data_IF_917683893330
#
_entry.id   IF_917683893330
#
_cell.length_a   1.000
_cell.length_b   1.000
_cell.length_c   1.000
_cell.angle_alpha   90.00
_cell.angle_beta   90.00
_cell.angle_gamma   90.00
#
_symmetry.space_group_name_H-M   'P 1'
#
loop_
_entity.id
_entity.type
_entity.pdbx_description
1 polymer ?
#
# COMPACT_ATOMS: atom_id res chain seq x y z
N UNK A 1 0.14 -11.62 -61.70
CA UNK A 1 -1.25 -11.77 -61.34
C UNK A 1 -0.58 -11.77 -59.86
N UNK A 2 -1.48 -10.37 -59.00
CA UNK A 2 -2.52 -10.17 -58.81
C UNK A 2 -2.78 -8.59 -58.57
N UNK A 3 -4.03 -7.70 -58.11
CA UNK A 3 -4.21 -6.56 -58.75
C UNK A 3 -3.82 -6.01 -57.32
N UNK A 4 -2.81 -4.91 -56.93
CA UNK A 4 -2.43 -4.33 -56.03
C UNK A 4 -4.07 -3.10 -55.16
N UNK A 5 -4.18 -3.83 -54.20
CA UNK A 5 -5.62 -3.11 -53.83
C UNK A 5 -5.10 -1.04 -53.60
N UNK A 6 -6.26 -0.28 -54.13
CA UNK A 6 -5.60 1.17 -54.48
C UNK A 6 -6.97 1.53 -53.26
N UNK A 7 -5.88 2.50 -52.35
CA UNK A 7 -6.05 3.06 -51.20
C UNK A 7 -7.64 3.32 -51.13
N UNK A 8 -8.51 3.86 -49.77
CA UNK A 8 -9.39 4.19 -49.88
C UNK A 8 -9.37 5.55 -49.56
N UNK A 9 -9.06 6.27 -50.62
CA UNK A 9 -9.51 8.27 -50.25
C UNK A 9 -10.91 8.39 -50.46
N UNK A 10 -12.08 7.94 -49.72
CA UNK A 10 -13.27 8.82 -49.05
C UNK A 10 -13.05 9.79 -48.67
N UNK A 11 -13.92 11.02 -48.91
CA UNK A 11 -14.05 12.01 -48.67
C UNK A 11 -13.64 11.85 -46.73
N UNK A 12 -12.92 12.69 -45.95
CA UNK A 12 -13.07 12.57 -44.57
C UNK A 12 -14.07 12.68 -43.97
N UNK A 13 -14.19 11.80 -42.81
CA UNK A 13 -15.43 11.93 -41.85
C UNK A 13 -15.99 13.32 -41.27
N UNK A 14 -15.32 14.45 -41.41
CA UNK A 14 -15.26 15.99 -41.01
C UNK A 14 -16.14 16.55 -42.32
N UNK A 15 -15.75 16.40 -43.65
CA UNK A 15 -16.36 16.98 -44.78
C UNK A 15 -17.54 16.43 -45.20
N UNK A 16 -18.00 14.84 -44.48
CA UNK A 16 -18.84 14.31 -44.99
C UNK A 16 -19.99 15.09 -44.16
N UNK A 17 -19.61 15.51 -42.77
CA UNK A 17 -20.38 15.87 -41.19
C UNK A 17 -20.61 17.86 -41.52
N UNK A 18 -19.46 18.02 -42.08
CA UNK A 18 -19.96 19.70 -43.30
C UNK A 18 -20.73 19.95 -43.84
N UNK A 19 -20.74 18.88 -45.12
CA UNK A 19 -21.70 18.55 -46.01
C UNK A 19 -22.84 18.80 -45.36
N UNK A 20 -23.61 17.84 -44.84
CA UNK A 20 -24.74 16.96 -44.27
C UNK A 20 -24.93 18.61 -43.45
N UNK A 21 -23.98 19.33 -42.41
CA UNK A 21 -24.69 20.71 -42.26
C UNK A 21 -24.98 21.87 -42.65
N UNK A 22 -24.36 21.84 -44.17
CA UNK A 22 -25.00 22.54 -44.85
C UNK A 22 -25.95 22.39 -45.61
N UNK A 23 -26.73 20.88 -45.97
CA UNK A 23 -27.63 20.42 -46.33
C UNK A 23 -28.46 21.10 -45.15
N UNK A 24 -28.75 20.91 -44.19
CA UNK A 24 -29.99 21.40 -43.26
C UNK A 24 -29.96 22.99 -43.34
N UNK A 25 -28.48 23.49 -43.14
CA UNK A 25 -28.84 25.31 -43.05
C UNK A 25 -29.40 25.07 -44.43
N UNK A 26 -29.18 24.83 -45.38
CA UNK A 26 -29.78 25.47 -47.20
C UNK A 26 -31.82 24.62 -46.75
N UNK A 27 -31.74 23.74 -46.67
CA UNK A 27 -33.12 23.26 -46.28
C UNK A 27 -33.77 23.74 -45.44
N UNK A 28 -33.28 24.10 -44.46
CA UNK A 28 -34.09 24.80 -43.03
C UNK A 28 -33.72 26.84 -43.19
N UNK A 29 -33.12 26.92 -44.21
CA UNK A 29 -32.94 28.38 -44.50
C UNK A 29 -34.34 29.40 -44.56
N UNK A 30 -34.43 29.85 -43.88
CA UNK A 30 -36.11 31.24 -43.61
C UNK A 30 -36.99 30.16 -42.84
N UNK A 31 -36.98 29.49 -42.70
CA UNK A 31 -37.86 28.70 -41.26
C UNK A 31 -37.34 29.09 -40.50
N UNK A 32 -36.19 29.26 -39.78
CA UNK A 32 -35.93 29.06 -38.01
C UNK A 32 -35.99 30.28 -38.07
N UNK A 33 -36.09 31.14 -38.32
CA UNK A 33 -36.95 32.33 -37.64
C UNK A 33 -38.61 32.94 -37.00
N UNK A 34 -38.95 31.48 -37.59
CA UNK A 34 -40.22 31.50 -37.75
C UNK A 34 -40.46 30.63 -36.46
N UNK A 35 -41.35 31.10 -35.26
CA UNK A 35 -41.31 30.19 -33.97
C UNK A 35 -42.30 29.41 -33.62
N UNK A 36 -43.20 29.20 -34.94
CA UNK A 36 -44.30 28.08 -35.10
C UNK A 36 -43.94 26.81 -34.83
N UNK A 37 -44.65 26.03 -34.24
CA UNK A 37 -44.45 24.86 -33.23
C UNK A 37 -44.71 23.54 -34.57
N UNK A 38 -45.35 24.04 -35.88
CA UNK A 38 -45.63 23.34 -37.13
C UNK A 38 -44.01 23.28 -37.46
N UNK A 39 -43.40 24.42 -38.19
CA UNK A 39 -42.00 24.89 -38.38
C UNK A 39 -41.05 24.17 -37.69
N UNK A 40 -41.13 24.55 -36.40
CA UNK A 40 -39.93 23.67 -35.42
C UNK A 40 -40.91 21.85 -35.63
N UNK A 41 -41.37 21.38 -35.47
CA UNK A 41 -41.37 19.66 -36.02
C UNK A 41 -41.11 20.05 -37.22
N UNK A 42 -40.85 20.75 -38.58
CA UNK A 42 -40.73 20.48 -39.62
C UNK A 42 -39.38 20.13 -39.56
N UNK A 43 -38.57 21.39 -38.58
CA UNK A 43 -36.89 21.59 -38.93
C UNK A 43 -36.64 20.51 -38.15
N UNK A 44 -37.04 19.55 -36.71
CA UNK A 44 -36.33 18.60 -36.24
C UNK A 44 -36.98 16.97 -37.29
N UNK A 45 -37.76 17.48 -38.35
CA UNK A 45 -38.16 15.84 -38.97
C UNK A 45 -36.23 16.03 -39.83
N UNK A 46 -36.49 17.29 -40.67
CA UNK A 46 -35.49 17.12 -41.45
C UNK A 46 -34.39 16.77 -41.16
N UNK A 47 -33.41 17.70 -39.94
CA UNK A 47 -32.51 17.40 -39.41
C UNK A 47 -32.14 16.21 -39.30
N UNK A 48 -33.03 14.96 -38.58
CA UNK A 48 -33.24 13.79 -38.32
C UNK A 48 -32.92 13.02 -38.83
N UNK A 49 -33.76 13.44 -40.48
CA UNK A 49 -33.78 12.68 -41.54
C UNK A 49 -32.28 13.00 -42.09
N UNK A 50 -31.71 13.79 -42.10
CA UNK A 50 -30.24 14.41 -42.95
C UNK A 50 -29.32 13.85 -42.08
N UNK A 51 -29.13 13.80 -40.44
CA UNK A 51 -28.19 12.85 -39.57
C UNK A 51 -28.07 11.62 -39.29
N UNK A 52 -29.35 11.21 -39.35
CA UNK A 52 -29.63 9.83 -38.99
C UNK A 52 -29.63 8.57 -40.38
N UNK A 53 -29.88 9.29 -41.36
CA UNK A 53 -30.92 8.27 -42.61
C UNK A 53 -31.74 7.77 -42.18
N UNK A 54 -31.96 6.55 -43.19
CA UNK A 54 -32.51 5.37 -42.79
C UNK A 54 -32.38 4.54 -41.67
N UNK A 55 -31.36 4.73 -40.56
CA UNK A 55 -31.47 3.73 -39.97
C UNK A 55 -31.90 3.08 -38.36
N UNK A 56 -31.96 2.50 -38.20
CA UNK A 56 -33.23 1.81 -37.31
C UNK A 56 -32.50 2.57 -35.64
N UNK A 57 -33.68 2.74 -34.81
CA UNK A 57 -33.62 3.33 -33.74
C UNK A 57 -32.44 2.67 -32.96
N UNK A 58 -32.39 1.24 -32.89
CA UNK A 58 -31.47 0.41 -32.52
C UNK A 58 -29.82 0.90 -32.90
N UNK A 59 -29.06 1.74 -34.17
CA UNK A 59 -28.37 1.85 -34.68
C UNK A 59 -28.08 2.90 -34.12
N UNK A 60 -28.95 3.82 -33.82
CA UNK A 60 -28.72 5.50 -33.22
C UNK A 60 -28.13 5.56 -32.34
N UNK A 61 -29.02 4.64 -31.19
CA UNK A 61 -28.38 4.63 -29.36
C UNK A 61 -27.22 3.90 -29.86
N UNK A 62 -26.81 2.96 -30.06
CA UNK A 62 -24.94 2.41 -30.42
C UNK A 62 -24.46 3.61 -30.64
N UNK A 63 -24.76 4.19 -31.53
CA UNK A 63 -23.85 5.14 -32.41
C UNK A 63 -23.91 6.79 -31.56
N UNK A 64 -24.52 6.84 -30.58
CA UNK A 64 -24.73 8.09 -29.55
C UNK A 64 -24.02 7.41 -28.27
N UNK A 65 -24.09 6.52 -28.01
CA UNK A 65 -23.43 5.52 -26.46
C UNK A 65 -21.67 5.51 -27.08
N UNK A 66 -21.27 4.97 -28.80
CA UNK A 66 -20.04 4.70 -28.86
C UNK A 66 -19.35 6.21 -28.95
N UNK A 67 -20.21 7.20 -29.58
CA UNK A 67 -19.47 8.71 -29.19
C UNK A 67 -19.40 9.31 -27.66
N UNK A 68 -20.15 8.98 -26.78
CA UNK A 68 -19.74 9.22 -25.67
C UNK A 68 -18.98 8.94 -24.79
N UNK A 69 -18.65 7.32 -25.38
CA UNK A 69 -17.42 6.54 -24.84
C UNK A 69 -16.31 7.04 -25.07
N UNK A 70 -16.26 7.27 -26.69
CA UNK A 70 -14.65 8.43 -27.51
C UNK A 70 -14.54 8.86 -26.62
N UNK A 71 -15.92 10.48 -26.13
CA UNK A 71 -15.33 11.72 -25.69
C UNK A 71 -15.21 11.44 -24.11
N UNK A 72 -15.62 10.61 -23.64
CA UNK A 72 -15.09 10.45 -22.08
C UNK A 72 -13.87 9.96 -21.90
N UNK A 73 -13.07 8.88 -23.37
CA UNK A 73 -11.87 8.44 -23.20
C UNK A 73 -10.69 9.81 -23.73
N UNK A 74 -11.39 10.68 -25.05
CA UNK A 74 -10.52 11.72 -24.45
C UNK A 74 -10.42 12.43 -23.66
N UNK A 75 -11.21 13.07 -22.81
CA UNK A 75 -11.48 13.80 -21.65
C UNK A 75 -10.64 13.32 -20.62
N UNK A 76 -10.49 12.05 -20.13
CA UNK A 76 -9.64 11.44 -19.57
C UNK A 76 -8.31 11.02 -20.01
N UNK A 77 -8.04 10.83 -21.10
CA UNK A 77 -6.46 11.49 -21.84
C UNK A 77 -6.15 12.96 -21.90
N UNK A 78 -7.19 13.94 -22.05
CA UNK A 78 -6.57 14.81 -21.83
C UNK A 78 -6.80 15.83 -20.33
N UNK A 79 -7.03 15.23 -19.78
CA UNK A 79 -7.07 14.93 -17.92
C UNK A 79 -5.57 14.17 -17.43
N UNK A 80 -5.25 13.41 -18.31
CA UNK A 80 -3.81 12.72 -17.95
C UNK A 80 -2.49 13.09 -18.66
N UNK A 81 -2.78 14.57 -19.27
CA UNK A 81 -2.06 15.09 -20.45
C UNK A 81 -1.89 16.33 -19.39
N UNK A 82 -2.59 16.57 -18.80
CA UNK A 82 -2.24 18.49 -18.06
C UNK A 82 -1.93 17.72 -16.58
N UNK A 83 -2.47 16.71 -15.92
CA UNK A 83 -1.70 16.52 -14.84
C UNK A 83 -0.31 15.88 -14.61
N UNK A 84 -0.14 15.24 -15.35
CA UNK A 84 1.79 14.86 -15.58
C UNK A 84 2.42 15.67 -15.02
N UNK A 85 3.08 14.81 -13.85
CA UNK A 85 4.06 15.65 -13.17
C UNK A 85 5.54 15.12 -13.98
N UNK A 86 5.89 16.47 -13.68
CA UNK A 86 7.31 16.21 -14.81
C UNK A 86 8.46 15.74 -13.86
N UNK A 87 8.09 14.38 -14.36
CA UNK A 87 9.02 13.31 -13.49
C UNK A 87 10.11 13.42 -14.41
N UNK A 88 11.65 13.64 -13.45
CA UNK A 88 13.07 13.84 -14.10
C UNK A 88 13.11 12.43 -14.13
N UNK A 89 13.50 11.63 -15.28
CA UNK A 89 13.77 10.08 -15.66
C UNK A 89 14.60 9.99 -14.46
N UNK A 90 14.35 9.00 -13.78
CA UNK A 90 15.17 8.33 -13.05
C UNK A 90 16.45 7.82 -13.60
N UNK A 91 17.55 9.13 -12.76
CA UNK A 91 18.89 8.76 -13.01
C UNK A 91 19.70 7.83 -12.44
N UNK A 92 19.22 6.63 -12.95
CA UNK A 92 20.10 5.40 -12.08
C UNK A 92 21.75 5.44 -12.01
N UNK A 93 22.38 5.79 -10.61
CA UNK A 93 23.39 5.60 -10.42
C UNK A 93 24.38 4.25 -11.33
N UNK A 94 25.60 4.55 -11.60
CA UNK A 94 26.60 3.82 -12.26
C UNK A 94 26.86 2.94 -12.02
N UNK A 95 25.89 1.37 -11.44
CA UNK A 95 26.17 0.71 -10.83
C UNK A 95 24.92 -0.56 -10.15
N UNK A 96 24.13 0.19 -9.89
CA UNK A 96 22.59 -0.44 -9.37
C UNK A 96 21.85 -1.04 -10.84
N UNK A 97 21.21 -2.15 -10.26
CA UNK A 97 20.49 -2.60 -11.26
C UNK A 97 19.47 -2.23 -11.42
N UNK A 98 18.80 -2.01 -12.74
CA UNK A 98 18.00 -1.34 -13.17
C UNK A 98 16.63 -2.06 -13.16
N UNK A 99 16.68 -3.16 -12.88
CA UNK A 99 15.13 -4.10 -12.36
C UNK A 99 15.27 -3.85 -10.79
N UNK A 100 16.21 -3.69 -9.97
CA UNK A 100 15.90 -3.32 -8.59
C UNK A 100 15.17 -2.39 -7.78
N UNK A 101 15.29 -0.93 -9.23
CA UNK A 101 14.35 -0.11 -8.98
C UNK A 101 12.51 -0.25 -9.53
N UNK A 102 12.34 0.46 -8.73
CA UNK A 102 10.76 0.42 -9.02
C UNK A 102 10.46 1.64 -10.32
N UNK A 103 9.59 1.26 -11.06
CA UNK A 103 9.16 1.89 -12.17
C UNK A 103 8.14 2.95 -11.97
N UNK A 104 8.71 4.25 -11.64
CA UNK A 104 7.60 5.70 -11.33
C UNK A 104 6.69 5.93 -12.64
N UNK A 105 6.69 5.19 -13.53
CA UNK A 105 5.73 5.16 -14.47
C UNK A 105 4.92 3.66 -13.93
N UNK A 106 5.26 3.03 -13.75
CA UNK A 106 4.46 1.95 -13.19
C UNK A 106 3.24 2.38 -11.96
N UNK A 107 4.33 3.00 -10.84
CA UNK A 107 3.37 3.96 -9.88
C UNK A 107 2.49 4.82 -10.17
N UNK A 108 2.75 5.37 -11.31
CA UNK A 108 1.65 6.41 -11.82
C UNK A 108 0.41 5.55 -12.70
N UNK A 109 0.70 4.69 -12.92
CA UNK A 109 -0.23 4.11 -13.45
C UNK A 109 -0.20 3.66 -15.62
N UNK A 110 0.85 4.28 -15.90
CA UNK A 110 1.05 5.50 -17.25
C UNK A 110 1.86 4.34 -17.99
N UNK A 111 2.79 3.34 -17.40
CA UNK A 111 4.04 2.36 -18.16
C UNK A 111 3.34 1.65 -19.19
N UNK A 112 3.83 1.97 -20.35
CA UNK A 112 3.39 1.25 -21.38
C UNK A 112 4.32 0.24 -21.89
N UNK A 113 4.90 -0.30 -21.05
CA UNK A 113 6.26 -1.23 -20.99
C UNK A 113 6.04 -2.88 -20.90
N UNK A 114 4.99 -2.59 -19.69
CA UNK A 114 4.75 -3.67 -19.10
C UNK A 114 5.59 -4.72 -18.22
N UNK A 115 5.87 -5.80 -18.57
CA UNK A 115 6.94 -6.67 -18.11
C UNK A 115 8.62 -6.71 -19.19
N UNK A 116 8.41 -5.71 -20.17
CA UNK A 116 9.85 -5.79 -20.46
C UNK A 116 10.47 -4.07 -20.01
N UNK A 117 9.50 -3.62 -19.04
CA UNK A 117 10.09 -2.33 -18.49
C UNK A 117 11.50 -2.66 -18.01
N UNK A 118 12.28 -1.59 -18.37
CA UNK A 118 13.83 -1.57 -17.76
C UNK A 118 14.27 -1.41 -16.11
N UNK A 119 12.43 -1.31 -15.95
CA UNK A 119 12.77 -0.86 -14.06
C UNK A 119 11.50 -2.16 -13.48
N UNK A 120 11.68 -2.17 -12.36
CA UNK A 120 10.67 -3.25 -11.91
C UNK A 120 9.61 -2.91 -11.98
N UNK A 121 8.35 -3.56 -12.05
CA UNK A 121 6.82 -3.31 -11.76
C UNK A 121 6.57 -4.03 -10.49
N UNK A 122 7.16 -4.60 -9.60
CA UNK A 122 7.04 -5.17 -7.93
C UNK A 122 6.79 -4.00 -7.08
N UNK A 123 5.35 -3.63 -6.21
CA UNK A 123 5.45 -2.97 -5.81
C UNK A 123 6.47 -3.09 -4.50
N UNK A 124 6.69 -3.99 -4.09
CA UNK A 124 7.03 -4.68 -3.40
C UNK A 124 8.59 -4.44 -3.09
N UNK A 125 9.44 -3.75 -4.14
CA UNK A 125 10.71 -3.32 -4.08
C UNK A 125 10.79 -2.21 -3.21
N UNK A 126 10.24 -1.01 -3.38
CA UNK A 126 10.21 0.09 -2.62
C UNK A 126 10.35 -0.31 -0.76
N UNK A 127 9.43 -1.15 -0.61
CA UNK A 127 9.05 -1.63 0.65
C UNK A 127 10.89 -1.41 1.56
N UNK A 128 11.80 -1.90 0.83
CA UNK A 128 12.93 -2.37 1.57
C UNK A 128 13.69 -1.42 1.51
N UNK A 129 13.34 0.31 1.44
CA UNK A 129 14.38 1.02 1.06
C UNK A 129 13.60 2.35 2.18
N UNK A 130 12.52 2.44 2.95
CA UNK A 130 12.13 3.29 3.55
C UNK A 130 13.47 3.05 4.99
N UNK A 131 14.41 3.57 4.84
CA UNK A 131 15.04 3.75 6.22
C UNK A 131 14.59 4.23 6.94
N UNK A 132 13.83 3.82 7.95
CA UNK A 132 13.87 4.41 9.16
C UNK A 132 14.72 5.78 9.77
N UNK A 133 14.46 6.66 10.30
CA UNK A 133 14.79 8.01 10.55
C UNK A 133 15.48 7.35 11.81
N UNK A 134 17.05 7.39 12.02
CA UNK A 134 17.31 7.44 13.15
C UNK A 134 16.80 7.89 14.45
N UNK A 135 16.33 8.84 13.96
CA UNK A 135 15.72 9.79 15.07
C UNK A 135 14.14 9.69 15.78
N UNK A 136 13.78 9.41 15.07
CA UNK A 136 12.51 8.27 15.18
C UNK A 136 12.11 7.00 15.51
N UNK A 137 13.09 6.21 15.43
CA UNK A 137 13.43 5.13 16.17
C UNK A 137 13.63 4.60 17.20
N UNK A 138 11.84 4.75 17.37
CA UNK A 138 11.38 4.51 19.10
C UNK A 138 11.24 3.28 19.37
N UNK A 139 12.65 2.11 18.96
CA UNK A 139 12.69 0.61 19.44
C UNK A 139 13.13 0.97 21.36
N UNK A 140 12.05 0.89 21.94
CA UNK A 140 12.35 0.95 23.43
C UNK A 140 13.27 -0.02 23.55
N UNK A 141 14.34 0.17 24.82
CA UNK A 141 15.62 -0.70 24.91
C UNK A 141 15.04 -2.16 25.49
N UNK A 142 15.22 -3.22 24.83
CA UNK A 142 14.68 -4.27 25.47
C UNK A 142 14.78 -4.60 26.78
N UNK A 143 15.56 -3.89 27.94
CA UNK A 143 15.82 -4.74 29.49
C UNK A 143 14.61 -3.99 29.83
N UNK A 144 13.67 -3.79 29.47
CA UNK A 144 12.22 -3.19 30.35
C UNK A 144 10.91 -4.20 29.87
N UNK A 145 11.17 -5.32 29.18
CA UNK A 145 10.30 -6.84 28.76
C UNK A 145 10.15 -7.32 30.20
N UNK A 146 8.84 -6.95 30.88
CA UNK A 146 8.67 -8.18 31.81
C UNK A 146 8.41 -9.62 31.46
N UNK A 147 7.94 -10.55 32.30
CA UNK A 147 8.31 -11.95 32.17
C UNK A 147 6.49 -11.74 31.63
N UNK A 148 5.40 -11.44 31.34
CA UNK A 148 4.12 -12.04 31.52
C UNK A 148 4.50 -11.06 29.71
N UNK A 149 4.95 -10.26 29.48
CA UNK A 149 4.47 -9.66 27.70
C UNK A 149 5.56 -11.02 27.13
N UNK A 150 6.76 -11.25 27.66
CA UNK A 150 7.96 -12.18 27.24
C UNK A 150 6.48 -13.64 26.61
N UNK A 151 5.58 -13.49 27.67
CA UNK A 151 5.19 -15.30 27.50
C UNK A 151 3.81 -14.69 26.79
N UNK A 152 3.52 -13.90 26.77
CA UNK A 152 2.29 -13.42 25.72
C UNK A 152 2.96 -13.46 24.47
N UNK A 153 4.20 -13.08 23.93
CA UNK A 153 4.68 -12.98 22.75
C UNK A 153 5.31 -14.23 22.13
N UNK A 154 5.26 -15.28 23.23
CA UNK A 154 5.79 -16.91 23.13
C UNK A 154 4.50 -17.07 22.41
N UNK A 155 2.98 -17.16 23.66
CA UNK A 155 2.14 -17.57 23.14
C UNK A 155 1.10 -17.30 21.95
N UNK A 156 1.31 -15.51 21.05
CA UNK A 156 1.16 -15.45 19.96
C UNK A 156 1.71 -15.77 18.76
N UNK A 157 3.07 -16.44 18.79
CA UNK A 157 4.40 -16.89 17.89
C UNK A 157 4.16 -17.83 17.27
N UNK A 158 4.15 -18.93 18.96
CA UNK A 158 4.39 -20.37 18.95
C UNK A 158 3.33 -21.20 19.86
N UNK A 159 2.01 -20.54 19.58
CA UNK A 159 1.10 -20.99 20.32
C UNK A 159 0.08 -22.01 19.41
N UNK A 160 0.29 -21.61 18.07
CA UNK A 160 -0.77 -22.49 16.99
C UNK A 160 -0.26 -23.25 16.55
N UNK A 161 1.44 -23.51 16.54
CA UNK A 161 2.29 -24.81 15.82
C UNK A 161 2.65 -25.67 17.14
N UNK A 162 2.41 -25.48 18.22
CA UNK A 162 3.04 -26.44 19.17
C UNK A 162 1.57 -27.63 19.53
N UNK A 163 0.32 -27.51 18.65
CA UNK A 163 -0.61 -28.25 18.63
C UNK A 163 -0.43 -29.28 18.37
N UNK A 164 0.51 -29.86 17.39
CA UNK A 164 0.49 -30.85 16.65
C UNK A 164 1.69 -32.01 16.83
N UNK A 165 2.58 -31.99 17.35
CA UNK A 165 3.45 -32.67 17.64
C UNK A 165 3.74 -33.23 19.23
N UNK A 166 4.06 -34.39 19.09
CA UNK A 166 4.22 -35.02 20.41
C UNK A 166 5.22 -34.84 21.09
N UNK A 167 4.75 -34.00 22.67
CA UNK A 167 6.20 -33.15 23.81
C UNK A 167 6.94 -33.73 23.98
N UNK A 168 8.12 -33.67 23.66
CA UNK A 168 9.15 -33.95 24.65
C UNK A 168 8.99 -32.63 25.44
N UNK A 169 8.93 -33.29 26.53
CA UNK A 169 9.04 -32.15 28.14
C UNK A 169 10.22 -31.20 27.89
N UNK A 170 11.04 -31.41 27.18
CA UNK A 170 12.20 -30.52 27.03
C UNK A 170 12.20 -29.15 26.15
N UNK A 171 12.48 -28.37 26.84
CA UNK A 171 12.68 -27.27 26.40
C UNK A 171 13.93 -27.10 25.53
N UNK A 172 13.75 -26.03 24.36
CA UNK A 172 14.33 -25.56 23.03
C UNK A 172 16.42 -25.06 23.78
N UNK A 173 16.95 -25.56 23.67
CA UNK A 173 17.92 -24.78 24.23
C UNK A 173 18.37 -23.48 24.04
N UNK A 174 18.44 -22.99 22.17
CA UNK A 174 18.78 -22.09 21.73
C UNK A 174 17.49 -21.00 22.04
N UNK A 175 16.41 -21.52 22.50
CA UNK A 175 15.50 -20.49 23.09
C UNK A 175 15.55 -19.95 24.31
N UNK A 176 15.90 -20.96 25.57
CA UNK A 176 16.55 -20.56 26.59
C UNK A 176 17.65 -19.92 26.41
N UNK A 177 18.98 -19.84 25.81
CA UNK A 177 19.92 -19.17 25.42
C UNK A 177 19.46 -17.63 24.56
N UNK A 178 18.65 -17.53 23.88
CA UNK A 178 17.79 -16.33 23.43
C UNK A 178 17.25 -15.51 24.27
N UNK A 179 16.55 -16.11 25.20
CA UNK A 179 15.76 -15.49 26.32
C UNK A 179 16.93 -14.79 27.51
N UNK A 180 17.96 -15.98 28.09
CA UNK A 180 18.59 -15.13 28.59
C UNK A 180 19.59 -13.83 28.23
N UNK A 181 20.15 -14.03 26.70
CA UNK A 181 20.56 -12.60 26.09
C UNK A 181 19.60 -11.93 26.11
N UNK A 182 18.13 -11.66 26.35
CA UNK A 182 17.41 -10.52 25.55
C UNK A 182 17.38 -10.76 24.46
N UNK A 183 17.56 -11.18 23.09
CA UNK A 183 17.33 -10.94 22.17
C UNK A 183 15.94 -11.97 21.38
N UNK A 184 15.24 -12.83 22.37
CA UNK A 184 13.96 -13.44 22.30
C UNK A 184 13.46 -11.98 22.17
N UNK A 185 12.78 -12.14 21.00
CA UNK A 185 11.91 -10.91 20.36
C UNK A 185 11.56 -10.38 18.83
N UNK A 186 12.81 -9.65 18.53
CA UNK A 186 12.64 -8.82 17.44
C UNK A 186 13.24 -10.19 16.20
N UNK A 187 12.60 -10.59 15.48
CA UNK A 187 13.08 -11.72 14.04
C UNK A 187 13.63 -13.09 14.98
N UNK A 188 13.90 -13.18 15.97
CA UNK A 188 14.27 -14.41 16.50
C UNK A 188 13.70 -15.46 15.96
N UNK A 189 14.50 -16.63 15.14
CA UNK A 189 14.05 -17.43 14.48
C UNK A 189 14.71 -18.80 15.38
N UNK A 190 14.14 -19.99 16.09
CA UNK A 190 15.32 -21.08 15.92
C UNK A 190 16.09 -21.63 15.13
N UNK A 191 16.97 -22.10 15.20
CA UNK A 191 18.05 -22.86 14.52
C UNK A 191 17.52 -23.86 13.78
N UNK A 192 16.91 -24.42 15.05
CA UNK A 192 16.51 -25.65 14.44
C UNK A 192 14.80 -25.49 13.42
N UNK A 193 14.79 -24.32 13.53
CA UNK A 193 13.69 -24.04 12.32
C UNK A 193 12.37 -24.15 13.11
N UNK A 194 11.08 -23.59 12.68
CA UNK A 194 10.04 -23.37 12.57
C UNK A 194 8.89 -24.48 13.01
N UNK A 195 9.65 -25.76 12.97
CA UNK A 195 9.49 -27.04 13.43
C UNK A 195 10.34 -27.39 14.54
N UNK A 196 10.73 -26.42 15.19
CA UNK A 196 11.84 -27.64 16.21
C UNK A 196 11.12 -28.38 16.91
N UNK A 197 11.86 -29.53 17.26
CA UNK A 197 11.67 -30.64 17.97
C UNK A 197 11.07 -30.34 19.69
N UNK A 198 11.89 -29.54 20.28
CA UNK A 198 11.85 -28.72 21.60
C UNK A 198 10.99 -27.67 21.56
N UNK A 199 10.45 -27.25 22.86
CA UNK A 199 9.11 -26.92 23.11
C UNK A 199 9.63 -24.98 23.19
N UNK A 200 9.81 -24.26 22.73
CA UNK A 200 9.85 -22.58 22.40
C UNK A 200 9.08 -21.76 23.68
N UNK A 201 8.82 -22.58 25.11
CA UNK A 201 8.14 -21.69 26.16
C UNK A 201 9.40 -21.51 27.48
N UNK A 202 8.84 -20.76 28.53
CA UNK A 202 9.66 -20.60 29.67
C UNK A 202 8.63 -22.02 30.24
N UNK A 203 9.39 -22.56 31.38
CA UNK A 203 8.79 -23.45 32.47
C UNK A 203 7.93 -22.51 33.49
N UNK A 204 7.01 -23.08 34.03
CA UNK A 204 6.64 -22.50 35.05
C UNK A 204 7.48 -22.37 36.18
N UNK A 205 7.75 -20.94 36.90
CA UNK A 205 8.69 -20.83 37.72
C UNK A 205 10.63 -20.43 37.27
N UNK A 206 10.81 -20.78 36.27
CA UNK A 206 11.83 -20.43 35.70
C UNK A 206 12.15 -18.60 35.59
N UNK A 207 12.85 -18.29 36.63
CA UNK A 207 13.20 -17.26 37.07
C UNK A 207 15.21 -16.85 36.25
N UNK A 208 14.64 -15.70 35.31
CA UNK A 208 16.12 -15.64 34.36
C UNK A 208 17.14 -15.33 34.98
N UNK A 209 18.22 -15.52 35.01
CA UNK A 209 19.47 -14.67 35.28
C UNK A 209 19.40 -13.22 35.72
N UNK A 210 18.93 -12.23 34.37
CA UNK A 210 19.19 -11.27 34.88
C UNK A 210 18.28 -10.40 35.96
N UNK A 211 16.89 -11.44 35.85
CA UNK A 211 16.40 -10.86 36.98
C UNK A 211 16.74 -11.33 38.61
N UNK A 212 16.91 -12.50 38.66
CA UNK A 212 17.32 -13.05 39.86
C UNK A 212 18.35 -11.86 40.24
N UNK A 213 19.50 -11.15 39.43
CA UNK A 213 20.28 -10.38 39.83
C UNK A 213 19.64 -9.01 40.01
N UNK A 214 18.26 -8.36 39.02
CA UNK A 214 17.86 -7.00 39.64
C UNK A 214 17.23 -7.41 40.99
N UNK A 215 16.74 -8.80 41.09
CA UNK A 215 15.88 -8.90 42.67
C UNK A 215 16.72 -8.83 43.79
N UNK A 216 17.95 -9.24 43.35
CA UNK A 216 19.15 -9.52 44.57
C UNK A 216 19.77 -7.54 45.00
N UNK A 217 19.81 -7.06 43.90
CA UNK A 217 20.29 -5.74 44.02
C UNK A 217 19.14 -4.99 44.63
N UNK A 218 17.98 -5.03 44.03
CA UNK A 218 16.83 -4.30 44.67
C UNK A 218 16.61 -5.03 46.18
N UNK A 219 16.77 -6.36 46.56
CA UNK A 219 16.85 -6.81 47.97
C UNK A 219 18.28 -5.71 48.98
N UNK A 220 19.44 -5.61 48.43
CA UNK A 220 19.98 -4.81 48.99
C UNK A 220 20.25 -3.20 48.96
N UNK A 221 19.17 -2.64 47.81
CA UNK A 221 18.65 -1.27 48.04
C UNK A 221 17.78 -1.23 48.71
N UNK A 222 16.75 -2.34 49.41
CA UNK A 222 16.09 -2.39 50.67
C UNK A 222 17.06 -1.57 52.00
N UNK A 223 16.92 -0.46 52.83
CA UNK A 223 17.41 0.17 53.83
C UNK A 223 16.88 -1.08 55.25
N UNK A 224 18.46 -1.49 55.35
CA UNK A 224 18.24 -2.68 56.34
C UNK A 224 17.24 -1.69 57.70
N UNK A 225 16.94 -2.62 58.79
CA UNK A 225 16.16 -2.57 59.27
C UNK A 225 16.68 -1.81 60.63
N UNK A 226 18.41 -2.05 60.62
CA UNK A 226 19.39 -1.74 61.63
C UNK A 226 19.29 0.28 60.85
N UNK A 227 19.67 0.65 59.47
CA UNK A 227 19.73 1.66 59.44
C UNK A 227 18.32 2.76 59.51
N UNK A 228 17.43 1.81 59.17
CA UNK A 228 15.91 2.51 59.58
C UNK A 228 15.97 2.96 60.95
N UNK A 229 16.31 2.21 62.05
CA UNK A 229 16.46 2.46 63.22
C UNK A 229 17.36 3.50 63.78
N UNK A 230 18.63 3.91 63.04
CA UNK A 230 19.73 4.50 63.38
C UNK A 230 19.39 5.57 62.46
N UNK A 231 18.01 5.95 61.67
CA UNK A 231 18.02 7.44 61.02
C UNK A 231 16.75 7.69 62.16
N UNK A 232 16.08 6.52 62.54
CA UNK A 232 15.14 7.32 63.37
C UNK A 232 15.46 7.79 64.86
N UNK A 233 16.99 6.92 64.96
CA UNK A 233 17.03 7.60 66.40
C UNK A 233 18.37 8.66 66.62
N UNK A 234 18.76 8.68 65.84
CA UNK A 234 19.13 10.25 65.15
C UNK A 234 18.40 11.26 64.94
N UNK A 235 16.68 10.93 64.47
CA UNK A 235 15.50 11.78 64.03
C UNK A 235 15.35 12.25 65.83
N UNK A 236 15.19 11.21 66.75
CA UNK A 236 14.99 11.36 67.89
C UNK A 236 16.40 12.43 68.76
N UNK A 237 15.70 13.82 68.60
CA UNK A 237 16.62 14.87 69.34
C UNK A 237 16.71 15.25 70.70
N UNK A 238 17.35 15.76 71.50
CA UNK A 238 18.01 15.61 72.88
C UNK A 238 16.64 15.36 73.54
N UNK A 239 15.52 15.78 73.15
CA UNK A 239 14.27 15.55 74.61
C UNK A 239 13.99 14.06 74.30
N UNK A 240 14.92 13.20 74.95
CA UNK A 240 14.12 11.98 75.39
C UNK A 240 14.30 12.03 76.72
N UNK A 241 12.78 12.21 77.68
CA UNK A 241 12.34 12.09 78.50
C UNK A 241 13.51 10.79 79.77
N UNK A 242 14.24 11.23 80.81
CA UNK A 242 14.23 9.98 81.73
C UNK A 242 13.53 8.83 82.10
#
# INVERSE_FOLDING_TARGET
MPPKKKGADGPSKKALEKEKKKIIEDKTFGLKNKKGAKQQKFVQQVQKQVTYGNKSFRDIEKIQQEKEAKKKKSDDDEINQLFKPVVELQKLSKGADPKSVLCIFFKQGTCTKGDKCKFSHDLNVERKTEKRNLYEDERNEMDEWNQEELEDVIAKKHGEKNRGLPPTTIICKYFLDAVEVGKYGWFWNCPNGDNCHYRHALPPGFVLKKDKKKMEEQKEDTITLDELIETERRALGMNQTK
#
